data_IF_165950121506
#
_entry.id   IF_165950121506
#
_cell.length_a   1.000
_cell.length_b   1.000
_cell.length_c   1.000
_cell.angle_alpha   90.00
_cell.angle_beta   90.00
_cell.angle_gamma   90.00
#
_symmetry.space_group_name_H-M   'P 1'
#
loop_
_entity.id
_entity.type
_entity.pdbx_description
1 polymer ?
#
# COMPACT_ATOMS: atom_id res chain seq x y z
N UNK A 1 22.27 6.43 1.48
CA UNK A 1 20.72 6.06 1.46
C UNK A 1 20.43 5.27 2.10
N UNK A 2 19.26 4.86 3.24
CA UNK A 2 18.64 3.80 4.10
C UNK A 2 18.16 2.85 2.89
N UNK A 3 18.57 1.40 3.82
CA UNK A 3 17.75 0.48 2.87
C UNK A 3 16.02 0.71 2.71
N UNK A 4 15.51 1.94 3.24
CA UNK A 4 13.81 2.04 3.31
C UNK A 4 13.84 3.73 2.54
N UNK A 5 14.28 3.85 2.01
CA UNK A 5 14.06 5.04 1.05
C UNK A 5 13.74 4.91 -0.11
N UNK A 6 14.71 3.65 -0.76
CA UNK A 6 13.93 2.91 -2.28
C UNK A 6 12.92 2.70 -2.39
N UNK A 7 12.64 2.15 -1.49
CA UNK A 7 11.24 0.97 -1.64
C UNK A 7 10.30 2.12 -1.53
N UNK A 8 10.22 3.21 -0.53
CA UNK A 8 9.49 4.20 0.28
C UNK A 8 9.30 5.00 -1.34
N UNK A 9 9.85 5.51 -1.74
CA UNK A 9 10.10 6.38 -2.99
C UNK A 9 9.04 5.37 -4.39
N UNK A 10 9.55 4.30 -4.50
CA UNK A 10 8.71 3.52 -5.48
C UNK A 10 7.54 3.44 -4.83
N UNK A 11 6.81 3.26 -3.79
CA UNK A 11 5.76 2.85 -3.73
C UNK A 11 4.52 4.58 -3.37
N UNK A 12 5.30 5.43 -3.44
CA UNK A 12 4.65 6.67 -3.44
C UNK A 12 4.44 7.34 -4.58
N UNK A 13 5.18 7.05 -5.57
CA UNK A 13 5.41 7.33 -7.07
C UNK A 13 4.17 6.35 -7.63
N UNK A 14 4.31 4.90 -7.53
CA UNK A 14 3.55 3.97 -7.88
C UNK A 14 1.84 4.26 -7.67
N UNK A 15 1.99 4.56 -5.94
CA UNK A 15 0.78 5.09 -5.54
C UNK A 15 -0.17 6.35 -6.34
N UNK A 16 0.92 7.45 -6.92
CA UNK A 16 0.19 8.43 -7.41
C UNK A 16 -0.05 7.84 -8.46
N UNK A 17 0.91 7.33 -9.45
CA UNK A 17 0.65 7.04 -10.60
C UNK A 17 -0.75 6.03 -10.95
N UNK A 18 -0.91 5.63 -9.80
CA UNK A 18 -2.49 4.30 -10.05
C UNK A 18 -3.61 5.27 -9.37
N UNK A 19 -3.39 6.32 -8.61
CA UNK A 19 -4.23 7.01 -8.19
C UNK A 19 -5.07 7.93 -9.14
N UNK A 20 -3.40 8.73 -10.09
CA UNK A 20 -4.14 9.63 -11.33
C UNK A 20 -4.59 8.66 -12.31
N UNK A 21 -3.98 7.53 -12.78
CA UNK A 21 -4.75 6.78 -13.67
C UNK A 21 -5.78 6.39 -13.61
N UNK A 22 -6.57 6.15 -12.47
CA UNK A 22 -8.00 5.63 -12.41
C UNK A 22 -8.54 7.21 -12.33
N UNK A 23 -8.25 8.11 -11.54
CA UNK A 23 -8.48 9.53 -11.91
C UNK A 23 -9.52 10.01 -13.23
N UNK A 24 -7.75 10.03 -14.43
CA UNK A 24 -7.67 10.09 -15.64
C UNK A 24 -8.93 9.34 -16.90
N UNK A 25 -8.96 8.30 -15.98
CA UNK A 25 -9.67 7.30 -16.83
C UNK A 25 -11.41 7.65 -16.75
N UNK A 26 -11.68 8.07 -15.43
CA UNK A 26 -13.36 8.92 -15.90
C UNK A 26 -13.30 9.71 -14.63
N UNK A 27 -12.41 10.82 -15.15
CA UNK A 27 -12.65 11.66 -13.98
C UNK A 27 -14.06 12.78 -13.46
N UNK A 28 -14.89 12.43 -14.11
CA UNK A 28 -16.51 12.99 -13.23
C UNK A 28 -16.77 11.89 -12.46
N UNK A 29 -16.50 11.04 -12.77
CA UNK A 29 -17.23 9.58 -11.63
C UNK A 29 -16.79 9.77 -10.38
N UNK A 30 -17.51 9.79 -8.95
CA UNK A 30 -17.00 10.11 -7.72
C UNK A 30 -16.28 9.20 -7.34
N UNK A 31 -16.42 7.77 -7.81
CA UNK A 31 -15.87 6.56 -6.97
C UNK A 31 -14.27 7.31 -7.37
N UNK A 32 -14.25 7.24 -8.60
CA UNK A 32 -12.45 7.81 -9.02
C UNK A 32 -11.68 8.66 -8.50
N UNK A 33 -13.02 9.83 -8.42
CA UNK A 33 -12.08 10.95 -7.30
C UNK A 33 -11.94 10.96 -6.31
N UNK A 34 -12.68 9.74 -5.51
CA UNK A 34 -12.39 9.30 -3.61
C UNK A 34 -11.15 8.15 -3.91
N UNK A 35 -11.50 7.64 -5.13
CA UNK A 35 -9.88 6.55 -4.99
C UNK A 35 -8.67 7.65 -5.26
N UNK A 36 -8.50 8.45 -5.83
CA UNK A 36 -7.60 9.32 -5.65
C UNK A 36 -7.53 10.26 -4.70
N UNK A 37 -8.51 10.98 -4.00
CA UNK A 37 -8.49 11.42 -2.63
C UNK A 37 -7.46 10.40 -1.61
N UNK A 38 -7.96 8.87 -1.55
CA UNK A 38 -7.47 7.80 -0.72
C UNK A 38 -6.11 7.70 -1.16
N UNK A 39 -5.53 7.96 -2.18
CA UNK A 39 -4.29 7.65 -2.97
C UNK A 39 -3.19 8.75 -2.64
N UNK A 40 -3.50 9.60 -1.92
CA UNK A 40 -3.30 10.61 -1.52
C UNK A 40 -3.22 10.92 -0.42
N UNK A 41 -3.72 10.59 0.60
CA UNK A 41 -4.23 9.98 1.71
C UNK A 41 -3.01 9.22 2.21
N UNK A 42 -2.34 7.93 1.28
CA UNK A 42 -1.86 6.87 1.42
C UNK A 42 -0.43 7.80 1.01
N UNK A 43 -0.62 8.78 0.56
CA UNK A 43 0.49 9.30 -0.32
C UNK A 43 1.50 10.45 0.83
N UNK A 44 0.26 10.86 1.42
CA UNK A 44 0.89 11.55 2.51
C UNK A 44 1.43 10.70 4.10
N UNK A 45 0.78 9.78 3.83
CA UNK A 45 1.38 8.86 4.77
C UNK A 45 3.12 8.00 4.40
N UNK A 46 2.68 7.84 2.83
CA UNK A 46 4.19 7.12 3.02
C UNK A 46 5.26 8.34 3.06
N UNK A 47 4.67 9.69 2.60
CA UNK A 47 5.94 11.05 2.36
C UNK A 47 6.12 11.02 4.02
N UNK A 48 5.07 10.83 5.25
CA UNK A 48 5.73 10.75 6.89
C UNK A 48 6.53 10.05 7.28
N UNK A 49 6.16 8.62 6.91
CA UNK A 49 7.60 7.57 6.35
C UNK A 49 8.62 8.13 6.15
N UNK A 50 8.70 8.70 4.66
CA UNK A 50 10.12 8.81 3.86
C UNK A 50 10.82 9.99 4.64
N UNK A 51 10.26 11.02 4.85
CA UNK A 51 10.75 11.98 5.75
C UNK A 51 11.02 12.06 7.40
N UNK A 52 10.38 10.95 7.76
CA UNK A 52 10.71 10.29 8.98
C UNK A 52 11.47 9.85 9.42
N UNK A 53 11.84 8.94 8.72
CA UNK A 53 13.35 8.09 8.26
C UNK A 53 14.61 9.01 8.43
N UNK A 54 14.34 9.37 7.10
CA UNK A 54 15.37 10.15 6.52
C UNK A 54 16.28 11.91 7.29
N UNK A 55 14.78 12.31 8.40
CA UNK A 55 15.93 13.18 8.88
C UNK A 55 16.69 13.14 10.38
N UNK A 56 17.49 13.63 10.82
CA UNK A 56 18.48 13.85 11.53
C UNK A 56 17.66 14.55 12.97
N UNK A 57 16.90 15.20 12.41
CA UNK A 57 16.34 16.63 13.44
C UNK A 57 14.83 15.70 14.10
N UNK A 58 14.56 15.83 15.57
CA UNK A 58 14.06 15.42 16.26
C UNK A 58 12.66 16.17 16.29
N UNK A 59 12.64 17.21 16.06
CA UNK A 59 11.86 18.50 15.31
C UNK A 59 10.94 17.44 14.54
N UNK A 60 11.97 17.99 13.05
CA UNK A 60 11.20 17.57 11.75
C UNK A 60 10.83 15.85 11.62
N UNK A 61 11.17 14.52 12.75
CA UNK A 61 10.64 13.41 12.58
C UNK A 61 9.50 13.76 13.46
N UNK A 62 9.34 14.13 14.48
CA UNK A 62 7.82 14.94 14.82
C UNK A 62 6.42 15.38 14.47
N UNK A 63 7.22 16.19 13.77
CA UNK A 63 6.31 16.69 12.33
C UNK A 63 5.62 15.94 11.33
N UNK A 64 6.75 15.14 10.90
CA UNK A 64 6.39 14.22 9.82
C UNK A 64 5.40 12.89 10.58
N UNK A 65 6.10 12.41 11.74
CA UNK A 65 4.67 11.22 12.97
C UNK A 65 3.53 12.12 12.84
N UNK A 66 3.10 13.40 13.40
CA UNK A 66 1.97 13.78 13.26
C UNK A 66 1.60 13.78 11.82
N UNK A 67 2.16 14.30 11.03
CA UNK A 67 1.33 14.28 9.51
C UNK A 67 0.97 12.78 9.06
N UNK A 68 1.72 11.68 8.99
CA UNK A 68 1.24 10.73 9.08
C UNK A 68 -0.01 9.81 10.22
N UNK A 69 0.53 10.20 10.93
CA UNK A 69 -1.11 9.48 12.03
C UNK A 69 -2.62 10.79 11.20
N UNK A 70 -2.24 12.18 10.85
CA UNK A 70 -3.37 12.77 10.68
C UNK A 70 -3.47 12.24 8.73
N UNK A 71 -2.55 11.34 8.47
CA UNK A 71 -2.60 10.75 6.85
C UNK A 71 -3.72 9.57 7.38
N UNK A 72 -3.70 9.19 8.44
CA UNK A 72 -4.05 7.78 8.51
C UNK A 72 -5.40 7.73 8.64
N UNK A 73 -5.80 9.58 9.54
CA UNK A 73 -6.73 9.55 9.88
C UNK A 73 -7.73 9.68 8.39
N UNK A 74 -7.36 10.37 8.00
CA UNK A 74 -7.67 10.85 6.27
C UNK A 74 -8.43 9.32 5.15
N UNK A 75 -6.88 8.30 6.15
CA UNK A 75 -7.47 7.34 5.05
C UNK A 75 -9.00 6.61 5.24
N UNK A 76 -9.06 6.48 6.47
CA UNK A 76 -10.14 6.26 6.81
C UNK A 76 -11.46 6.82 6.45
N UNK A 77 -11.34 7.70 6.68
CA UNK A 77 -12.81 9.10 6.20
C UNK A 77 -12.52 8.73 4.14
N UNK A 78 -11.73 8.74 3.68
CA UNK A 78 -11.66 8.64 2.07
C UNK A 78 -11.98 7.12 1.72
N UNK A 79 -11.83 6.12 2.87
CA UNK A 79 -12.73 4.82 2.37
C UNK A 79 -13.94 4.97 2.82
N UNK A 80 -14.56 5.84 3.61
CA UNK A 80 -15.62 5.92 3.80
C UNK A 80 -16.47 6.42 3.05
N UNK A 81 -16.03 7.79 2.28
CA UNK A 81 -16.51 8.49 0.90
C UNK A 81 -16.40 7.82 -0.11
N UNK A 82 -15.28 6.81 -0.50
CA UNK A 82 -15.38 5.61 -1.61
C UNK A 82 -16.35 4.70 -1.58
N UNK A 83 -16.60 4.16 -0.66
CA UNK A 83 -17.94 3.17 0.19
C UNK A 83 -19.13 3.92 -0.67
N UNK A 84 -19.60 5.16 -0.07
CA UNK A 84 -20.75 6.21 -0.30
C UNK A 84 -20.87 6.40 -1.84
N UNK A 85 -19.63 6.75 -2.38
CA UNK A 85 -19.37 7.10 -3.63
C UNK A 85 -20.22 5.90 -4.61
N UNK A 86 -19.69 4.79 -4.44
CA UNK A 86 -20.15 3.28 -4.94
C UNK A 86 -21.66 2.58 -4.66
N UNK A 87 -21.96 2.63 -3.58
CA UNK A 87 -23.43 2.28 -3.05
C UNK A 87 -24.12 3.28 -3.32
N UNK A 88 -24.69 4.49 -3.34
CA UNK A 88 -25.15 5.62 -3.64
C UNK A 88 -25.21 6.33 -4.76
N UNK A 89 -24.26 6.13 -5.91
CA UNK A 89 -24.34 6.96 -6.71
C UNK A 89 -24.60 8.46 -7.64
N UNK A 90 -24.60 9.23 -5.91
CA UNK A 90 -24.28 10.24 -5.83
C UNK A 90 -24.12 11.33 -7.15
N UNK A 91 -24.87 12.28 -7.04
CA UNK A 91 -25.09 13.37 -8.49
C UNK A 91 -23.67 14.55 -7.56
N UNK A 92 -23.04 14.59 -6.89
CA UNK A 92 -21.54 15.60 -6.56
C UNK A 92 -21.48 15.66 -5.12
N UNK A 93 -20.63 16.20 -5.22
CA UNK A 93 -19.40 16.37 -3.54
C UNK A 93 -20.45 16.72 -2.63
N UNK A 94 -21.02 17.38 -2.62
CA UNK A 94 -21.96 18.58 -1.57
C UNK A 94 -22.62 17.33 -1.23
N UNK A 95 -23.38 16.41 -1.96
CA UNK A 95 -24.53 15.14 -1.42
C UNK A 95 -23.39 14.09 -0.83
N UNK A 96 -22.54 13.69 -1.17
CA UNK A 96 -21.27 12.93 0.06
C UNK A 96 -21.11 13.32 0.90
N UNK A 97 -20.74 14.77 1.07
CA UNK A 97 -20.31 15.04 2.13
C UNK A 97 -21.38 15.25 3.11
N UNK A 98 -22.49 15.66 2.51
CA UNK A 98 -23.77 15.51 3.70
C UNK A 98 -24.23 14.67 4.20
N UNK A 99 -23.77 13.12 4.14
CA UNK A 99 -24.37 11.73 3.88
C UNK A 99 -22.90 11.80 4.84
N UNK A 100 -21.67 12.12 4.82
CA UNK A 100 -20.74 11.83 5.22
C UNK A 100 -20.14 12.40 6.22
N UNK A 101 -20.93 13.69 7.21
CA UNK A 101 -20.45 14.82 8.23
C UNK A 101 -20.13 14.23 9.50
N UNK A 102 -20.53 13.30 9.99
CA UNK A 102 -20.50 12.67 11.39
C UNK A 102 -18.87 11.85 11.00
N UNK A 103 -18.42 11.20 9.81
CA UNK A 103 -17.52 11.06 9.97
C UNK A 103 -16.45 11.87 9.62
N UNK A 104 -16.63 13.40 8.76
CA UNK A 104 -15.98 14.18 8.44
C UNK A 104 -15.63 15.13 9.89
N UNK A 105 -16.73 15.58 10.75
CA UNK A 105 -16.35 16.12 12.25
C UNK A 105 -15.03 14.96 12.89
N UNK A 106 -15.33 13.62 12.98
CA UNK A 106 -14.55 12.93 13.39
C UNK A 106 -13.52 13.28 13.14
N UNK A 107 -13.01 12.98 11.74
CA UNK A 107 -11.67 13.01 11.18
C UNK A 107 -11.05 14.31 11.20
N UNK A 108 -11.49 15.71 11.24
CA UNK A 108 -11.33 16.78 11.51
C UNK A 108 -10.67 17.02 13.48
N UNK A 109 -11.71 15.99 13.87
CA UNK A 109 -11.54 16.20 15.64
C UNK A 109 -10.03 15.61 15.90
N UNK A 110 -10.15 14.18 15.21
CA UNK A 110 -9.21 13.20 15.51
C UNK A 110 -7.60 14.26 14.80
N UNK A 111 -7.64 14.48 13.80
CA UNK A 111 -6.69 15.29 12.95
C UNK A 111 -5.98 16.33 13.69
N UNK A 112 -7.13 17.31 14.49
CA UNK A 112 -6.40 18.27 15.40
C UNK A 112 -5.54 17.60 16.21
N UNK A 113 -6.45 16.76 16.97
CA UNK A 113 -5.75 15.62 18.23
C UNK A 113 -4.37 15.57 18.05
N UNK A 114 -3.99 14.74 16.81
CA UNK A 114 -2.97 14.43 16.11
C UNK A 114 -1.74 15.59 16.30
N UNK A 115 -2.16 16.62 16.20
CA UNK A 115 -1.31 18.29 15.80
C UNK A 115 -1.13 18.37 16.80
N UNK A 116 -1.23 18.29 18.31
CA UNK A 116 -1.40 18.31 19.66
C UNK A 116 -0.48 17.41 20.44
N UNK A 117 0.58 18.04 21.47
CA UNK A 117 1.46 17.57 22.33
C UNK A 117 0.74 16.57 23.34
N UNK A 118 -0.94 16.62 23.06
CA UNK A 118 -1.62 15.55 23.80
C UNK A 118 -1.52 13.79 23.52
N UNK A 119 -1.04 14.10 22.33
CA UNK A 119 -1.17 12.81 21.10
C UNK A 119 0.68 12.66 20.74
N UNK A 120 1.31 13.77 20.89
CA UNK A 120 2.93 13.26 20.44
C UNK A 120 3.28 14.58 21.66
N UNK A 121 4.25 14.09 22.08
CA UNK A 121 5.27 14.38 23.22
C UNK A 121 6.33 15.13 22.75
N UNK A 122 7.23 13.91 21.75
CA UNK A 122 8.16 14.07 20.95
C UNK A 122 8.74 13.39 20.35
N UNK A 123 9.88 12.69 19.30
CA UNK A 123 10.34 11.78 19.05
C UNK A 123 11.85 11.38 19.45
N UNK A 124 11.95 10.49 19.81
CA UNK A 124 13.42 9.82 19.95
C UNK A 124 14.03 9.01 18.61
N UNK A 125 15.14 10.01 18.34
CA UNK A 125 15.87 9.24 17.64
C UNK A 125 16.76 7.71 17.89
N UNK A 126 16.45 7.22 17.02
CA UNK A 126 17.28 5.80 16.86
C UNK A 126 18.82 5.65 16.60
N UNK A 127 19.50 5.00 17.96
CA UNK A 127 20.91 5.09 17.66
C UNK A 127 21.38 4.78 16.37
N UNK A 128 20.62 3.74 15.46
CA UNK A 128 20.69 3.01 14.70
C UNK A 128 20.42 3.88 12.98
N UNK A 129 21.44 4.31 12.66
CA UNK A 129 21.06 4.69 11.17
C UNK A 129 19.93 4.14 9.86
N UNK A 130 19.39 4.65 9.64
CA UNK A 130 18.08 3.73 9.19
C UNK A 130 17.12 3.16 9.49
N UNK A 131 17.10 3.29 10.69
CA UNK A 131 15.52 2.36 11.08
C UNK A 131 14.70 3.92 11.78
N UNK A 132 13.48 3.93 11.90
CA UNK A 132 13.04 4.90 12.10
C UNK A 132 12.96 5.63 13.37
N UNK A 133 12.14 6.94 13.22
CA UNK A 133 12.49 7.08 15.21
C UNK A 133 11.47 6.59 15.84
N UNK A 134 11.36 6.37 17.06
CA UNK A 134 10.58 5.95 17.76
C UNK A 134 9.60 7.24 18.51
N UNK A 135 8.35 7.08 18.56
CA UNK A 135 7.47 8.30 19.00
C UNK A 135 7.27 8.31 20.39
N UNK A 136 7.21 9.33 21.39
CA UNK A 136 7.15 9.49 22.77
C UNK A 136 5.89 9.60 22.38
N UNK A 137 4.40 8.89 23.12
CA UNK A 137 3.33 9.00 22.81
C UNK A 137 2.81 9.97 24.49
N UNK A 138 2.16 10.90 23.98
CA UNK A 138 0.93 11.04 25.12
C UNK A 138 -0.19 10.71 25.48
N UNK A 139 -1.26 11.04 26.55
CA UNK A 139 -2.34 10.35 26.56
C UNK A 139 -3.44 10.39 25.58
N UNK A 140 -3.37 11.34 24.75
CA UNK A 140 -4.17 11.22 23.69
C UNK A 140 -3.85 10.29 22.60
N UNK A 141 -3.55 9.13 22.55
CA UNK A 141 -3.00 8.22 21.76
C UNK A 141 -3.95 6.94 21.85
N UNK A 142 -4.59 7.23 23.37
CA UNK A 142 -5.51 6.14 23.74
C UNK A 142 -6.89 6.24 22.95
N UNK A 143 -7.26 7.91 22.97
CA UNK A 143 -8.22 8.24 22.15
C UNK A 143 -7.97 7.77 20.93
N UNK A 144 -6.99 8.52 20.11
CA UNK A 144 -7.03 8.20 18.43
C UNK A 144 -6.86 6.57 18.17
N UNK A 145 -5.88 5.84 18.99
CA UNK A 145 -6.16 4.57 19.02
C UNK A 145 -7.59 3.70 19.30
N UNK A 146 -8.80 4.29 19.88
CA UNK A 146 -10.23 3.88 20.54
C UNK A 146 -10.79 4.37 19.15
N UNK A 147 -10.36 5.42 18.71
CA UNK A 147 -11.07 5.83 17.72
C UNK A 147 -11.13 5.42 16.18
N UNK A 148 -9.46 4.80 15.82
CA UNK A 148 -9.13 4.00 14.70
C UNK A 148 -9.50 2.76 14.50
N UNK A 149 -9.49 1.73 15.71
CA UNK A 149 -10.19 0.70 15.80
C UNK A 149 -11.81 0.46 16.01
N UNK A 150 -12.26 1.69 16.77
CA UNK A 150 -13.95 1.68 16.56
C UNK A 150 -14.21 2.49 14.80
N UNK A 151 -13.74 3.06 13.85
CA UNK A 151 -13.45 3.56 13.21
C UNK A 151 -13.71 2.24 11.91
N UNK A 152 -12.19 1.22 11.97
CA UNK A 152 -12.05 0.33 11.28
C UNK A 152 -13.21 -0.52 11.34
N UNK A 153 -13.82 -0.60 12.39
CA UNK A 153 -14.84 -2.25 12.79
C UNK A 153 -16.08 -1.78 12.02
N UNK A 154 -16.82 -0.20 12.53
CA UNK A 154 -17.51 0.29 11.55
C UNK A 154 -17.66 0.46 10.20
N UNK A 155 -16.67 0.40 9.68
CA UNK A 155 -16.21 0.51 8.46
C UNK A 155 -16.41 -0.91 7.76
N UNK A 156 -15.66 -1.71 8.33
CA UNK A 156 -16.06 -2.95 7.96
C UNK A 156 -17.53 -3.64 8.15
N UNK A 157 -17.95 -3.73 9.37
CA UNK A 157 -19.48 -4.06 9.05
C UNK A 157 -20.56 -2.82 8.21
N UNK A 158 -19.90 -1.91 8.13
CA UNK A 158 -21.26 -1.30 7.00
C UNK A 158 -20.62 -1.30 5.69
N UNK A 159 -19.44 -2.29 5.40
CA UNK A 159 -19.20 -2.47 4.26
C UNK A 159 -19.85 -4.21 3.95
N UNK A 160 -19.66 -4.79 4.87
CA UNK A 160 -20.31 -5.99 4.87
C UNK A 160 -22.08 -6.08 5.02
N UNK A 161 -22.66 -5.25 5.27
CA UNK A 161 -24.14 -4.72 5.31
C UNK A 161 -24.50 -4.36 3.67
N UNK A 162 -23.80 -3.06 3.42
CA UNK A 162 -23.45 -2.67 2.07
C UNK A 162 -23.25 -4.17 1.17
N UNK A 163 -22.60 -5.00 1.04
CA UNK A 163 -22.73 -5.85 0.15
C UNK A 163 -23.87 -6.94 0.04
N UNK A 164 -23.78 -7.25 1.40
CA UNK A 164 -25.14 -8.35 1.71
C UNK A 164 -26.40 -7.19 1.15
N UNK A 165 -26.86 -6.01 0.59
CA UNK A 165 -27.70 -5.20 0.16
C UNK A 165 -27.54 -5.10 -1.67
N UNK A 166 -26.60 -5.09 -1.76
CA UNK A 166 -25.82 -4.83 -3.43
C UNK A 166 -25.75 -5.68 -4.39
N UNK A 167 -26.39 -5.78 -5.60
CA UNK A 167 -26.57 -7.12 -6.36
C UNK A 167 -25.40 -6.27 -7.55
N UNK A 168 -25.16 -6.97 -8.78
CA UNK A 168 -24.66 -6.70 -10.15
C UNK A 168 -23.12 -5.98 -9.59
N UNK A 169 -23.10 -4.69 -10.57
CA UNK A 169 -21.76 -4.07 -10.48
C UNK A 169 -21.38 -3.38 -9.00
N UNK A 170 -22.49 -3.25 -8.52
CA UNK A 170 -21.66 -2.43 -6.58
C UNK A 170 -21.27 -3.71 -6.09
N UNK A 171 -21.92 -4.62 -6.19
CA UNK A 171 -21.46 -5.74 -5.54
C UNK A 171 -19.87 -6.10 -5.69
N UNK A 172 -19.88 -5.99 -6.95
CA UNK A 172 -18.61 -6.16 -7.75
C UNK A 172 -17.13 -5.62 -6.95
N UNK A 173 -17.52 -4.13 -7.24
CA UNK A 173 -16.57 -2.76 -6.54
C UNK A 173 -16.60 -3.17 -5.20
N UNK A 174 -17.66 -3.13 -4.25
CA UNK A 174 -17.67 -3.46 -3.13
C UNK A 174 -16.98 -4.85 -2.46
N UNK A 175 -17.04 -5.67 -3.34
CA UNK A 175 -16.28 -7.01 -2.91
C UNK A 175 -14.85 -6.65 -3.23
N UNK A 176 -14.36 -6.18 -3.99
CA UNK A 176 -13.25 -5.58 -4.38
C UNK A 176 -12.13 -4.77 -3.46
N UNK A 177 -12.95 -3.40 -3.10
CA UNK A 177 -12.57 -2.88 -1.64
C UNK A 177 -12.73 -3.63 -0.33
N UNK A 178 -13.70 -4.32 -0.55
CA UNK A 178 -13.03 -5.46 1.06
C UNK A 178 -12.62 -6.18 1.06
N UNK A 179 -12.50 -7.26 -0.13
CA UNK A 179 -11.51 -7.81 -0.29
C UNK A 179 -9.57 -7.24 -0.40
N UNK A 180 -9.71 -6.30 -1.37
CA UNK A 180 -8.26 -5.37 -0.67
C UNK A 180 -7.98 -4.96 0.53
N UNK A 181 -8.99 -4.23 1.39
CA UNK A 181 -9.33 -4.28 2.99
C UNK A 181 -8.75 -5.14 3.61
N UNK A 182 -9.51 -6.47 3.61
CA UNK A 182 -8.64 -7.50 4.55
C UNK A 182 -7.50 -8.07 4.14
N UNK A 183 -7.17 -8.37 2.48
CA UNK A 183 -5.83 -8.80 2.25
C UNK A 183 -4.87 -7.91 3.03
N UNK A 184 -5.25 -6.67 2.98
CA UNK A 184 -4.27 -6.09 3.69
C UNK A 184 -4.08 -5.58 4.82
N UNK A 185 -5.44 -5.78 5.64
CA UNK A 185 -5.21 -5.79 7.35
C UNK A 185 -4.74 -7.39 7.74
N UNK A 186 -5.46 -8.62 6.70
CA UNK A 186 -4.39 -9.72 7.10
C UNK A 186 -2.84 -10.12 6.86
N UNK A 187 -2.88 -9.56 5.62
CA UNK A 187 -1.29 -8.93 5.11
C UNK A 187 -0.37 -8.07 6.42
N UNK A 188 -0.85 -7.78 6.65
CA UNK A 188 -0.14 -6.33 8.12
C UNK A 188 -0.41 -7.40 9.38
N UNK A 189 -1.14 -8.14 9.72
CA UNK A 189 -1.40 -8.88 10.96
C UNK A 189 -0.36 -10.33 10.37
N UNK A 190 -0.09 -10.69 9.68
CA UNK A 190 0.86 -12.16 9.42
C UNK A 190 1.99 -11.76 8.99
N UNK A 191 2.16 -10.33 8.24
CA UNK A 191 3.33 -9.74 8.36
C UNK A 191 4.52 -9.21 9.28
N UNK A 192 3.18 -8.55 10.99
CA UNK A 192 3.82 -8.20 11.79
C UNK A 192 4.14 -9.48 13.23
N UNK A 193 3.22 -10.64 12.89
CA UNK A 193 3.66 -11.77 13.55
C UNK A 193 4.84 -12.62 13.42
N UNK A 194 5.01 -12.81 12.27
CA UNK A 194 6.09 -13.89 11.27
C UNK A 194 7.55 -12.76 11.62
N UNK A 195 7.41 -10.96 11.60
CA UNK A 195 8.37 -9.92 11.59
C UNK A 195 8.99 -10.29 13.08
N UNK A 196 8.03 -9.89 13.88
CA UNK A 196 7.93 -10.24 15.30
C UNK A 196 8.52 -11.45 15.79
N UNK A 197 8.42 -12.87 15.35
CA UNK A 197 8.54 -13.89 15.93
C UNK A 197 10.32 -14.10 15.27
N UNK A 198 10.42 -13.48 14.14
CA UNK A 198 11.93 -14.14 13.33
C UNK A 198 13.11 -13.19 13.41
N UNK A 199 12.65 -11.91 13.35
CA UNK A 199 13.70 -10.81 13.11
C UNK A 199 13.45 -9.60 13.90
N UNK A 200 12.70 -9.35 14.90
CA UNK A 200 12.34 -8.83 16.04
C UNK A 200 12.19 -7.14 15.70
N UNK A 201 10.58 -6.26 16.90
CA UNK A 201 10.06 -5.71 15.90
C UNK A 201 10.67 -4.38 15.21
N UNK A 202 12.25 -4.33 14.77
CA UNK A 202 12.73 -3.12 14.17
C UNK A 202 12.84 -3.28 12.68
N UNK A 203 12.60 -4.67 12.81
CA UNK A 203 12.99 -4.72 11.13
C UNK A 203 11.25 -5.17 10.54
N UNK A 204 10.38 -5.03 10.98
CA UNK A 204 8.57 -4.88 10.88
C UNK A 204 8.43 -4.22 9.57
N UNK A 205 8.62 -3.13 10.87
CA UNK A 205 8.91 -1.45 9.90
C UNK A 205 9.07 -0.81 8.36
N UNK A 206 10.37 -2.02 8.18
CA UNK A 206 10.89 -1.78 6.95
C UNK A 206 9.83 -2.56 5.58
N UNK A 207 9.03 -3.35 5.78
CA UNK A 207 7.92 -3.82 4.82
C UNK A 207 6.37 -3.12 5.34
N UNK A 208 6.39 -2.60 5.52
CA UNK A 208 5.14 -1.14 6.16
C UNK A 208 4.63 -0.42 4.72
N UNK A 209 5.48 0.42 3.97
CA UNK A 209 4.97 0.66 2.44
C UNK A 209 4.58 -0.55 1.47
N UNK A 210 5.51 -1.59 1.46
CA UNK A 210 4.75 -2.52 0.55
C UNK A 210 3.02 -3.12 1.09
N UNK A 211 2.80 -3.41 2.06
CA UNK A 211 1.26 -3.19 2.77
C UNK A 211 -0.11 -3.03 2.12
N UNK A 212 0.60 -1.36 1.91
CA UNK A 212 -0.72 -0.55 1.36
C UNK A 212 -0.25 -0.46 0.19
N UNK A 213 0.99 -0.95 -0.58
CA UNK A 213 0.68 -1.14 -2.71
C UNK A 213 -0.02 -1.85 -2.57
N UNK A 214 -0.13 -3.41 -1.57
CA UNK A 214 -1.04 -4.26 -1.72
C UNK A 214 -2.52 -3.97 -1.70
N UNK A 215 -2.84 -3.24 -0.74
CA UNK A 215 -4.32 -2.82 -0.69
C UNK A 215 -4.75 -1.66 -1.65
N UNK A 216 -3.60 -1.02 -2.43
CA UNK A 216 -4.03 -0.40 -3.53
C UNK A 216 -3.82 -0.66 -4.65
N UNK A 217 -3.47 -1.57 -5.10
CA UNK A 217 -3.63 -2.66 -6.01
C UNK A 217 -4.65 -3.41 -6.28
N UNK A 218 -5.64 -3.91 -5.15
CA UNK A 218 -5.82 -4.98 -5.05
C UNK A 218 -7.60 -3.77 -5.33
N UNK A 219 -7.55 -3.00 -4.54
CA UNK A 219 -8.96 -1.96 -4.51
C UNK A 219 -8.97 -1.02 -6.08
N UNK A 220 -7.76 -0.85 -6.66
CA UNK A 220 -7.75 0.01 -7.68
C UNK A 220 -7.94 -0.59 -9.09
N UNK A 221 -7.32 -2.51 -9.12
CA UNK A 221 -7.86 -3.24 -9.78
C UNK A 221 -9.42 -3.48 -9.80
N UNK A 222 -10.14 -3.43 -8.42
CA UNK A 222 -11.47 -3.73 -8.07
C UNK A 222 -12.47 -2.47 -9.11
N UNK A 223 -12.00 -1.26 -9.17
CA UNK A 223 -12.68 -0.18 -9.83
C UNK A 223 -11.91 0.20 -11.15
N UNK A 224 -11.20 -0.44 -11.48
CA UNK A 224 -10.73 0.12 -13.20
C UNK A 224 -10.99 -1.34 -13.64
N UNK A 225 -11.36 -2.49 -13.68
CA UNK A 225 -11.58 -3.72 -14.14
C UNK A 225 -13.07 -3.58 -14.67
N UNK A 226 -14.01 -2.92 -13.50
CA UNK A 226 -15.44 -3.21 -14.42
C UNK A 226 -16.42 -2.29 -15.44
N UNK A 227 -15.43 -0.66 -16.04
CA UNK A 227 -16.35 -0.45 -16.71
C UNK A 227 -14.99 0.22 -17.80
N UNK A 228 -13.74 0.10 -17.65
CA UNK A 228 -12.35 0.00 -19.03
C UNK A 228 -12.38 -1.13 -19.43
N UNK A 229 -13.12 -1.75 -20.32
CA UNK A 229 -12.38 -2.57 -21.61
C UNK A 229 -11.32 -2.15 -22.28
N UNK A 230 -10.99 -0.80 -22.12
CA UNK A 230 -9.24 -0.02 -22.10
C UNK A 230 -8.49 -0.68 -21.24
N UNK A 231 -8.80 -0.04 -19.79
CA UNK A 231 -7.86 -0.12 -18.72
C UNK A 231 -7.77 -1.97 -17.95
N UNK A 232 -8.61 -2.32 -18.56
CA UNK A 232 -8.18 -3.75 -18.40
C UNK A 232 -7.00 -4.56 -19.35
N UNK A 233 -7.22 -3.55 -20.51
CA UNK A 233 -5.86 -3.86 -21.33
C UNK A 233 -4.59 -3.20 -20.46
N UNK A 234 -4.22 -2.46 -19.86
CA UNK A 234 -3.15 -1.53 -19.46
C UNK A 234 -2.83 -2.34 -17.90
N UNK A 235 -3.69 -2.65 -17.44
CA UNK A 235 -3.68 -3.84 -16.20
C UNK A 235 -3.95 -5.29 -16.24
N UNK A 236 -4.47 -5.85 -17.09
CA UNK A 236 -3.73 -6.80 -17.83
C UNK A 236 -2.45 -6.87 -18.07
N UNK A 237 -2.06 -6.16 -18.82
CA UNK A 237 -0.60 -5.56 -19.32
C UNK A 237 0.78 -5.82 -18.09
N UNK A 238 0.02 -5.16 -17.58
CA UNK A 238 0.73 -5.04 -16.16
C UNK A 238 0.74 -6.03 -15.52
N UNK A 239 -0.16 -6.85 -15.04
CA UNK A 239 -0.28 -8.10 -14.29
C UNK A 239 0.65 -8.91 -15.26
N UNK A 240 0.40 -9.26 -16.84
CA UNK A 240 1.04 -9.94 -17.15
C UNK A 240 2.63 -9.50 -17.14
N UNK A 241 3.26 -8.56 -17.25
CA UNK A 241 4.33 -8.12 -16.52
C UNK A 241 5.02 -8.35 -15.67
N UNK A 242 3.95 -7.78 -14.63
CA UNK A 242 4.39 -8.26 -12.71
C UNK A 242 4.55 -10.00 -12.74
N UNK A 243 3.52 -10.50 -13.50
CA UNK A 243 3.73 -12.14 -13.33
C UNK A 243 4.81 -12.54 -14.46
N UNK A 244 5.31 -12.17 -15.24
CA UNK A 244 6.30 -12.24 -16.15
C UNK A 244 7.45 -11.89 -15.61
N UNK A 245 7.88 -11.12 -14.91
CA UNK A 245 9.02 -10.47 -13.78
C UNK A 245 9.12 -11.23 -12.75
N UNK A 246 7.96 -11.68 -12.05
CA UNK A 246 7.84 -13.04 -10.82
C UNK A 246 8.55 -13.69 -11.03
N UNK A 247 7.95 -14.46 -12.63
CA UNK A 247 8.48 -15.66 -13.40
C UNK A 247 9.78 -15.91 -13.29
N UNK A 248 10.52 -14.54 -13.84
CA UNK A 248 11.86 -14.30 -14.42
C UNK A 248 12.96 -14.18 -13.18
N UNK A 249 12.33 -13.50 -12.14
CA UNK A 249 12.89 -13.68 -10.51
C UNK A 249 12.80 -15.24 -10.01
N UNK A 250 11.60 -15.83 -10.15
CA UNK A 250 11.81 -16.93 -9.59
C UNK A 250 12.73 -17.95 -10.18
N UNK A 251 12.79 -17.91 -11.88
CA UNK A 251 13.64 -19.07 -12.66
C UNK A 251 14.95 -18.53 -12.37
N UNK A 252 15.59 -17.16 -12.36
CA UNK A 252 16.66 -16.35 -11.80
C UNK A 252 17.60 -17.46 -10.66
N UNK A 253 16.50 -17.26 -9.07
CA UNK A 253 16.85 -17.57 -8.09
C UNK A 253 17.44 -19.50 -8.31
N UNK A 254 15.89 -20.01 -8.87
CA UNK A 254 16.21 -21.12 -9.18
C UNK A 254 17.58 -21.71 -9.98
N UNK A 255 18.04 -21.03 -11.03
CA UNK A 255 19.10 -21.67 -11.87
C UNK A 255 20.00 -21.48 -10.90
N UNK A 256 20.02 -19.63 -10.25
CA UNK A 256 21.30 -19.70 -9.65
C UNK A 256 21.64 -20.61 -8.37
N UNK A 257 20.59 -21.11 -7.81
CA UNK A 257 20.67 -21.54 -6.62
C UNK A 257 20.87 -23.74 -7.45
N UNK A 258 20.85 -23.48 -8.29
CA UNK A 258 20.95 -24.74 -8.79
C UNK A 258 22.43 -25.07 -8.80
N UNK A 259 22.86 -23.80 -9.66
CA UNK A 259 24.45 -23.69 -10.29
C UNK A 259 25.33 -23.46 -9.36
N UNK A 260 25.31 -22.97 -8.02
CA UNK A 260 25.57 -22.87 -6.98
C UNK A 260 25.44 -23.84 -6.56
N UNK A 261 24.56 -25.05 -6.11
CA UNK A 261 24.80 -26.41 -5.56
C UNK A 261 25.94 -27.23 -5.85
N UNK A 262 25.91 -26.99 -7.62
CA UNK A 262 26.57 -28.08 -8.11
C UNK A 262 28.23 -27.26 -8.38
N UNK A 263 28.15 -26.01 -8.33
CA UNK A 263 29.45 -25.60 -8.77
C UNK A 263 30.49 -24.96 -7.92
N UNK A 264 29.68 -25.25 -6.33
CA UNK A 264 30.54 -24.52 -5.73
C UNK A 264 31.87 -25.90 -5.07
N UNK A 265 31.14 -26.95 -4.94
CA UNK A 265 31.86 -28.08 -4.45
C UNK A 265 32.83 -28.52 -5.44
N UNK A 266 32.84 -28.14 -6.70
CA UNK A 266 33.59 -28.66 -8.04
C UNK A 266 34.70 -28.04 -7.51
N UNK A 267 34.62 -26.32 -8.02
CA UNK A 267 35.20 -25.32 -8.79
C UNK A 267 35.81 -24.24 -7.54
N UNK A 268 35.10 -24.23 -6.49
CA UNK A 268 35.48 -23.23 -5.21
C UNK A 268 34.55 -21.98 -5.89
N UNK A 269 35.41 -21.01 -4.91
CA UNK A 269 34.35 -19.56 -4.99
C UNK A 269 34.33 -18.91 -6.71
N UNK A 270 35.15 -19.19 -8.07
CA UNK A 270 34.78 -18.79 -8.90
C UNK A 270 33.85 -19.34 -9.73
N UNK A 271 33.07 -20.58 -8.64
CA UNK A 271 31.85 -21.07 -9.58
C UNK A 271 30.71 -20.03 -9.08
N UNK A 272 30.81 -19.11 -8.22
CA UNK A 272 29.14 -17.85 -8.46
C UNK A 272 29.29 -17.07 -9.29
N UNK A 273 30.60 -16.93 -9.93
CA UNK A 273 30.65 -15.90 -11.10
C UNK A 273 29.85 -17.19 -12.60
N UNK A 274 30.25 -18.01 -12.68
CA UNK A 274 29.19 -18.98 -13.24
C UNK A 274 28.15 -19.13 -13.31
N UNK A 275 28.08 -19.05 -11.82
CA UNK A 275 26.14 -19.32 -11.68
C UNK A 275 25.13 -18.48 -11.95
N UNK A 276 26.07 -16.84 -11.95
CA UNK A 276 25.41 -15.56 -12.38
C UNK A 276 25.41 -15.71 -13.83
N UNK A 277 26.47 -15.82 -14.54
CA UNK A 277 26.44 -15.79 -16.04
C UNK A 277 25.61 -16.78 -16.32
N UNK A 278 24.77 -17.85 -16.19
CA UNK A 278 23.89 -19.21 -16.74
C UNK A 278 22.90 -18.73 -16.13
N UNK A 279 22.44 -18.15 -14.94
CA UNK A 279 21.12 -17.72 -14.73
C UNK A 279 20.72 -16.57 -15.62
N UNK A 280 21.59 -15.41 -16.05
CA UNK A 280 21.54 -14.78 -16.83
C UNK A 280 21.04 -14.80 -18.10
N UNK A 281 22.07 -16.10 -18.94
CA UNK A 281 21.68 -16.86 -19.56
C UNK A 281 20.44 -17.46 -20.07
N UNK A 282 19.69 -17.98 -18.94
CA UNK A 282 18.62 -18.60 -19.15
C UNK A 282 17.44 -18.06 -19.06
N UNK A 283 18.00 -16.61 -18.59
CA UNK A 283 16.27 -15.50 -18.57
C UNK A 283 16.58 -14.83 -19.83
N UNK A 284 17.91 -14.77 -20.69
CA UNK A 284 17.76 -14.01 -21.97
C UNK A 284 17.36 -15.50 -23.10
N UNK A 285 17.36 -16.90 -22.44
CA UNK A 285 16.42 -17.78 -23.75
C UNK A 285 14.99 -17.26 -23.41
N UNK A 286 14.72 -17.59 -22.01
CA UNK A 286 13.30 -17.22 -21.52
C UNK A 286 12.68 -16.18 -22.21
N UNK A 287 13.48 -15.01 -22.27
CA UNK A 287 13.02 -13.48 -23.30
C UNK A 287 12.89 -13.82 -24.14
N UNK A 288 13.30 -14.68 -24.81
CA UNK A 288 13.60 -14.72 -26.59
C UNK A 288 12.13 -15.06 -27.33
N UNK A 289 11.74 -14.03 -27.91
CA UNK A 289 10.51 -14.25 -28.23
C UNK A 289 10.14 -15.43 -29.17
N UNK A 290 9.33 -16.25 -28.88
CA UNK A 290 8.58 -17.98 -29.96
C UNK A 290 8.58 -17.06 -31.45
N UNK A 291 9.34 -16.41 -32.08
CA UNK A 291 9.08 -15.91 -33.53
C UNK A 291 9.87 -17.38 -34.07
N UNK A 292 8.90 -18.12 -34.37
CA UNK A 292 9.38 -18.75 -35.62
C UNK A 292 9.00 -20.48 -35.73
N UNK A 293 7.76 -21.30 -35.11
CA UNK A 293 7.19 -22.45 -34.79
C UNK A 293 5.75 -22.16 -34.95
N UNK A 294 4.97 -21.31 -35.15
CA UNK A 294 3.55 -21.67 -34.98
C UNK A 294 2.81 -19.91 -36.07
N UNK A 295 2.82 -19.81 -37.09
CA UNK A 295 2.30 -19.41 -38.15
C UNK A 295 2.09 -20.08 -39.47
#
# INVERSE_FOLDING_TARGET
>A
MTAVTIPTLGALTLQLALGLAVFQAHSKRLANQCFLALSIAIAGWLSGLFFGTNTTDPKVAEFWIRQASAAAVLYLLTLNLLRLSVRQQLRGWRSLLGHSRVWLFLTVGIGILCQTQLFLKGAQMSAVPGLPPKPIYGDGVYIFSAFFVAALLLLFSSYWQDLRKTSGGEHAELSFILIGGIAAVSFTLALSFVLDRLIGESRALLFAPFRVLVFSFVVGYGIATRKILEVGFFMRRAIAYLVLAAYLVALYFLVWWLSVSVFIPIIGQDGRILAHVLAALVIAFAMAPARGVSQ
#
